data_IF_446342245981
#
_entry.id   IF_446342245981
#
_cell.length_a   1.000
_cell.length_b   1.000
_cell.length_c   1.000
_cell.angle_alpha   90.00
_cell.angle_beta   90.00
_cell.angle_gamma   90.00
#
_symmetry.space_group_name_H-M   'P 1'
#
loop_
_entity.id
_entity.type
_entity.pdbx_description
1 polymer ?
#
# COMPACT_ATOMS: atom_id res chain seq x y z
N UNK A 1 -33.89 7.08 64.40
CA UNK A 1 -32.65 6.32 63.34
C UNK A 1 -32.99 6.64 61.91
N UNK A 2 -33.36 7.67 61.31
CA UNK A 2 -33.32 8.44 59.39
C UNK A 2 -32.23 9.38 59.21
N UNK A 3 -31.03 9.38 60.30
CA UNK A 3 -30.37 10.46 59.61
C UNK A 3 -28.98 9.95 58.86
N UNK A 4 -28.54 8.34 59.32
CA UNK A 4 -27.57 7.71 59.08
C UNK A 4 -27.43 6.72 57.08
N UNK A 5 -29.14 6.35 57.15
CA UNK A 5 -29.22 6.47 55.74
C UNK A 5 -28.77 7.24 54.74
N UNK A 6 -28.69 8.65 54.97
CA UNK A 6 -28.56 9.51 54.62
C UNK A 6 -26.81 10.09 53.58
N UNK A 7 -26.23 9.50 54.14
CA UNK A 7 -25.13 9.52 54.22
C UNK A 7 -24.10 8.44 53.50
N UNK A 8 -24.70 7.33 53.69
CA UNK A 8 -23.86 6.27 52.73
C UNK A 8 -24.66 5.98 51.81
N UNK A 9 -25.66 6.27 51.76
CA UNK A 9 -26.65 6.80 49.90
C UNK A 9 -26.03 7.35 49.38
N UNK A 10 -25.38 8.86 49.63
CA UNK A 10 -24.67 10.07 49.24
C UNK A 10 -23.09 9.10 48.93
N UNK A 11 -22.67 8.50 49.65
CA UNK A 11 -21.46 7.80 49.18
C UNK A 11 -21.45 6.83 47.85
N UNK A 12 -22.55 5.86 48.17
CA UNK A 12 -23.02 4.85 47.30
C UNK A 12 -23.46 5.34 45.55
N UNK A 13 -24.32 6.46 46.06
CA UNK A 13 -24.43 7.14 44.22
C UNK A 13 -23.16 8.15 43.78
N UNK A 14 -22.30 8.13 44.68
CA UNK A 14 -20.38 8.72 44.18
C UNK A 14 -19.90 7.71 43.53
N UNK A 15 -20.04 6.38 44.12
CA UNK A 15 -19.16 5.12 43.64
C UNK A 15 -19.55 4.64 42.51
N UNK A 16 -20.77 4.61 42.68
CA UNK A 16 -21.63 4.66 41.14
C UNK A 16 -21.14 4.81 40.18
N UNK A 17 -21.64 6.58 40.08
CA UNK A 17 -21.02 7.60 39.29
C UNK A 17 -19.81 7.67 38.65
N UNK A 18 -19.11 7.39 39.83
CA UNK A 18 -17.65 7.32 39.69
C UNK A 18 -17.25 5.93 38.47
N UNK A 19 -18.11 4.68 38.75
CA UNK A 19 -17.63 3.91 38.19
C UNK A 19 -18.09 3.48 37.20
N UNK A 20 -19.07 4.54 36.70
CA UNK A 20 -19.92 4.62 35.19
C UNK A 20 -18.80 5.77 34.64
N UNK A 21 -18.12 6.19 35.41
CA UNK A 21 -17.10 7.26 34.44
C UNK A 21 -16.04 6.47 34.21
N UNK A 22 -15.37 5.89 35.32
CA UNK A 22 -13.96 5.13 34.73
C UNK A 22 -14.45 4.17 33.72
N UNK A 23 -15.49 3.51 33.96
CA UNK A 23 -15.85 2.12 32.47
C UNK A 23 -16.16 3.53 31.11
N UNK A 24 -16.91 4.42 31.14
CA UNK A 24 -17.21 5.09 29.56
C UNK A 24 -15.00 4.96 29.40
N UNK A 25 -14.41 6.19 30.58
CA UNK A 25 -12.97 6.01 29.73
C UNK A 25 -12.35 4.74 29.26
N UNK A 26 -12.78 4.25 29.79
CA UNK A 26 -12.31 2.89 29.30
C UNK A 26 -12.68 2.19 27.88
N UNK A 27 -13.81 2.25 27.71
CA UNK A 27 -14.29 2.38 26.59
C UNK A 27 -13.73 3.33 24.97
N UNK A 28 -13.42 4.54 25.45
CA UNK A 28 -12.79 5.49 25.14
C UNK A 28 -11.28 5.03 24.34
N UNK A 29 -10.65 4.96 25.76
CA UNK A 29 -9.43 4.31 25.21
C UNK A 29 -9.21 3.11 24.62
N UNK A 30 -10.24 1.94 24.55
CA UNK A 30 -10.23 0.85 23.81
C UNK A 30 -10.53 1.17 21.92
N UNK A 31 -11.62 2.36 22.01
CA UNK A 31 -11.42 2.88 20.68
C UNK A 31 -9.99 3.35 20.08
N UNK A 32 -9.71 3.96 21.10
CA UNK A 32 -8.27 4.80 20.44
C UNK A 32 -7.09 3.64 20.35
N UNK A 33 -7.14 2.79 21.04
CA UNK A 33 -5.98 1.56 20.83
C UNK A 33 -6.52 0.39 19.33
N UNK A 34 -7.89 0.28 19.23
CA UNK A 34 -8.36 -0.41 18.12
C UNK A 34 -7.76 0.63 16.76
N UNK A 35 -7.65 1.87 16.59
CA UNK A 35 -7.27 2.75 15.70
C UNK A 35 -5.56 2.34 15.91
N UNK A 36 -5.06 2.81 16.51
CA UNK A 36 -3.59 2.59 16.60
C UNK A 36 -3.08 1.03 16.50
N UNK A 37 -3.93 -0.09 16.57
CA UNK A 37 -3.84 -1.76 16.21
C UNK A 37 -4.22 -1.64 14.34
N UNK A 38 -5.10 -0.99 14.12
CA UNK A 38 -5.35 -0.79 12.66
C UNK A 38 -4.39 -0.23 11.90
N UNK A 39 -3.90 0.99 12.51
CA UNK A 39 -2.78 1.34 11.30
C UNK A 39 -1.52 0.80 11.50
N UNK A 40 -1.25 0.17 12.56
CA UNK A 40 0.14 -0.67 12.95
C UNK A 40 0.39 -1.81 11.94
N UNK A 41 -0.77 -2.29 11.92
CA UNK A 41 -1.17 -4.13 11.44
C UNK A 41 -1.32 -3.40 9.60
N UNK A 42 -1.59 -2.54 9.27
CA UNK A 42 -1.76 -2.06 7.78
C UNK A 42 0.07 -1.83 7.35
N UNK A 43 0.54 -0.78 8.51
CA UNK A 43 2.09 -0.80 8.34
C UNK A 43 2.87 -1.72 8.47
N UNK A 44 2.57 -2.69 8.83
CA UNK A 44 3.20 -3.87 9.27
C UNK A 44 3.15 -4.70 7.71
N UNK A 45 1.82 -4.85 7.25
CA UNK A 45 1.44 -5.67 6.07
C UNK A 45 1.84 -5.18 4.68
N UNK A 46 2.20 -3.85 4.91
CA UNK A 46 2.95 -2.94 3.27
C UNK A 46 4.08 -3.36 3.77
N UNK A 47 4.78 -3.47 5.06
CA UNK A 47 6.23 -3.76 5.29
C UNK A 47 6.70 -4.99 4.53
N UNK A 48 5.94 -6.22 4.72
CA UNK A 48 6.14 -7.32 4.26
C UNK A 48 5.65 -7.77 3.24
N UNK A 49 4.47 -6.79 2.13
CA UNK A 49 4.68 -7.17 0.70
C UNK A 49 5.39 -6.95 0.42
N UNK A 50 6.14 -5.40 0.34
CA UNK A 50 7.17 -5.12 -0.04
C UNK A 50 8.35 -5.70 -0.17
N UNK A 51 9.10 -6.12 1.62
CA UNK A 51 9.64 -7.26 1.58
C UNK A 51 9.97 -8.20 0.43
N UNK A 52 8.45 -8.79 0.28
CA UNK A 52 8.34 -10.23 -0.37
C UNK A 52 8.69 -9.78 -1.87
N UNK A 53 8.32 -8.70 -2.16
CA UNK A 53 8.91 -7.85 -3.75
C UNK A 53 9.94 -7.95 -3.60
N UNK A 54 10.68 -7.11 -2.54
CA UNK A 54 12.63 -7.12 -3.04
C UNK A 54 12.88 -8.33 -2.62
N UNK A 55 12.66 -9.19 -2.08
CA UNK A 55 13.20 -10.68 -2.27
C UNK A 55 13.21 -11.33 -3.64
N UNK A 56 11.67 -11.26 -4.08
CA UNK A 56 11.59 -11.50 -5.78
C UNK A 56 12.17 -11.25 -6.54
N UNK A 57 12.53 -9.40 -6.14
CA UNK A 57 13.88 -8.89 -7.29
C UNK A 57 14.96 -9.29 -7.16
N UNK A 58 15.52 -9.91 -5.62
CA UNK A 58 16.51 -9.89 -5.62
C UNK A 58 16.47 -11.32 -6.08
N UNK A 59 16.30 -12.48 -6.06
CA UNK A 59 15.99 -13.84 -6.68
C UNK A 59 15.53 -13.56 -8.08
N UNK A 60 15.03 -12.65 -8.81
CA UNK A 60 15.08 -13.10 -10.37
C UNK A 60 15.52 -11.61 -11.05
N UNK A 61 16.89 -11.02 -11.09
CA UNK A 61 17.64 -9.94 -11.42
C UNK A 61 17.10 -9.83 -12.94
N UNK A 62 16.98 -10.50 -13.74
CA UNK A 62 16.57 -10.44 -14.71
C UNK A 62 15.10 -10.12 -15.48
N UNK A 63 14.03 -9.89 -14.03
CA UNK A 63 12.78 -9.68 -14.12
C UNK A 63 12.90 -7.84 -13.57
N UNK A 64 13.80 -7.46 -12.27
CA UNK A 64 14.25 -6.47 -11.73
C UNK A 64 14.33 -5.30 -12.37
N UNK A 65 15.21 -5.77 -13.45
CA UNK A 65 16.71 -5.22 -14.78
C UNK A 65 15.84 -5.31 -15.71
N UNK A 66 14.64 -5.72 -16.45
CA UNK A 66 14.54 -6.15 -17.61
C UNK A 66 15.09 -5.86 -18.80
N UNK A 67 15.62 -6.70 -19.89
CA UNK A 67 15.20 -6.73 -21.29
C UNK A 67 14.34 -6.68 -21.70
N UNK A 68 13.22 -6.14 -21.87
CA UNK A 68 11.93 -5.82 -21.97
C UNK A 68 11.58 -6.63 -23.62
N UNK A 69 12.44 -6.25 -24.52
CA UNK A 69 12.54 -6.97 -25.98
C UNK A 69 12.95 -8.39 -25.80
N UNK A 70 13.59 -8.71 -25.17
CA UNK A 70 14.23 -9.75 -24.81
C UNK A 70 13.03 -10.88 -24.32
N UNK A 71 12.88 -10.63 -23.39
CA UNK A 71 11.26 -11.02 -22.78
C UNK A 71 9.96 -10.91 -23.67
N UNK A 72 9.74 -10.12 -24.20
CA UNK A 72 8.68 -10.32 -25.13
C UNK A 72 9.26 -11.07 -26.53
N UNK A 73 10.44 -11.29 -26.90
CA UNK A 73 10.68 -12.30 -27.94
C UNK A 73 10.36 -13.26 -27.43
N UNK A 74 11.08 -13.74 -25.71
CA UNK A 74 10.87 -14.87 -25.18
C UNK A 74 9.29 -15.53 -25.14
N UNK A 75 9.10 -16.65 -25.04
CA UNK A 75 8.27 -17.67 -24.89
C UNK A 75 6.80 -17.44 -24.02
N UNK A 76 5.43 -17.66 -23.75
CA UNK A 76 4.47 -17.00 -23.51
C UNK A 76 4.77 -17.14 -21.68
N UNK A 77 5.83 -18.46 -20.94
CA UNK A 77 5.96 -18.53 -19.62
C UNK A 77 6.75 -17.51 -19.44
N UNK A 78 7.84 -17.03 -20.18
CA UNK A 78 8.41 -15.70 -19.91
C UNK A 78 7.95 -14.76 -19.12
N UNK A 79 6.53 -14.55 -20.25
CA UNK A 79 6.15 -13.18 -20.55
C UNK A 79 5.19 -13.23 -19.50
N UNK A 80 4.77 -14.25 -18.69
CA UNK A 80 3.79 -14.31 -17.87
C UNK A 80 4.31 -14.74 -16.54
N UNK A 81 5.38 -14.87 -16.58
CA UNK A 81 6.11 -14.50 -15.04
C UNK A 81 6.88 -13.13 -15.03
N UNK A 82 6.75 -12.20 -16.01
CA UNK A 82 7.53 -10.97 -16.10
C UNK A 82 6.30 -10.12 -15.44
N UNK A 83 4.61 -10.14 -16.19
CA UNK A 83 3.70 -9.87 -15.94
C UNK A 83 3.54 -9.94 -15.02
N UNK A 84 3.22 -11.26 -13.86
CA UNK A 84 3.18 -11.13 -12.45
C UNK A 84 4.17 -10.72 -11.46
N UNK A 85 5.26 -10.62 -12.12
CA UNK A 85 6.16 -9.86 -11.13
C UNK A 85 6.20 -8.52 -11.16
N UNK A 86 5.80 -7.86 -12.49
CA UNK A 86 5.70 -6.64 -12.12
C UNK A 86 4.08 -6.00 -11.40
N UNK A 87 3.45 -7.07 -11.83
CA UNK A 87 2.11 -6.85 -10.70
C UNK A 87 1.29 -6.60 -9.50
N UNK A 88 3.17 -7.91 -8.87
CA UNK A 88 3.16 -7.96 -7.40
C UNK A 88 4.20 -6.84 -6.74
N UNK A 89 5.01 -6.42 -7.74
CA UNK A 89 5.93 -4.84 -7.79
C UNK A 89 4.30 -3.69 -7.64
N UNK A 90 3.68 -3.70 -8.67
CA UNK A 90 2.61 -2.82 -8.17
C UNK A 90 1.75 -2.64 -7.03
N UNK A 91 1.56 -3.80 -6.48
CA UNK A 91 0.20 -4.47 -5.38
C UNK A 91 1.33 -3.95 -4.16
N UNK A 92 2.75 -4.02 -4.33
CA UNK A 92 3.46 -4.09 -3.15
C UNK A 92 3.71 -2.28 -3.15
N UNK A 93 3.97 -1.44 -4.31
CA UNK A 93 3.92 -0.22 -4.00
C UNK A 93 2.40 0.57 -3.30
N UNK A 94 1.36 0.12 -3.85
CA UNK A 94 0.44 0.74 -4.10
C UNK A 94 -0.09 0.32 -2.14
N UNK A 95 0.26 -0.51 -1.86
CA UNK A 95 -0.13 -1.15 -0.25
C UNK A 95 0.79 0.12 0.64
N UNK A 96 1.61 0.20 0.19
CA UNK A 96 2.79 1.16 1.33
C UNK A 96 2.16 2.83 0.83
N UNK A 97 1.69 3.06 -0.20
CA UNK A 97 1.23 4.10 -0.28
C UNK A 97 -0.23 4.51 0.14
N UNK A 98 -1.05 3.71 0.08
CA UNK A 98 -2.10 3.43 1.44
C UNK A 98 -1.42 3.21 2.46
N UNK A 99 -0.99 2.72 3.53
CA UNK A 99 -0.53 2.46 4.65
C UNK A 99 0.41 3.44 5.31
N UNK A 100 1.20 4.44 4.82
CA UNK A 100 1.65 5.19 5.75
C UNK A 100 1.39 6.89 4.96
N UNK A 101 1.07 7.49 6.33
CA UNK A 101 0.95 9.04 6.19
C UNK A 101 1.98 9.86 5.18
N UNK A 102 3.47 9.33 5.65
CA UNK A 102 4.77 10.25 5.05
C UNK A 102 4.91 8.63 4.29
N UNK A 103 4.49 8.98 2.60
CA UNK A 103 4.85 7.85 1.48
C UNK A 103 5.91 8.05 0.99
N UNK A 104 6.90 9.34 1.01
CA UNK A 104 8.02 10.01 0.42
C UNK A 104 9.25 8.76 0.27
N UNK A 105 9.52 8.44 1.12
CA UNK A 105 10.27 7.45 0.83
C UNK A 105 10.16 6.20 0.51
N UNK A 106 9.03 5.67 0.32
CA UNK A 106 8.01 4.66 -0.62
C UNK A 106 7.64 4.35 -1.69
N UNK A 107 7.16 5.98 -2.03
CA UNK A 107 7.26 6.73 -3.73
C UNK A 107 8.91 6.25 -4.18
N UNK A 108 9.86 7.05 -3.48
CA UNK A 108 11.21 7.23 -4.21
C UNK A 108 11.76 5.79 -4.49
N UNK A 109 11.86 4.87 -3.49
CA UNK A 109 11.68 3.31 -3.87
C UNK A 109 11.09 3.03 -4.84
N UNK A 110 9.56 3.11 -4.81
CA UNK A 110 9.01 2.49 -5.66
C UNK A 110 9.30 3.68 -7.62
N UNK A 111 9.37 4.99 -7.02
CA UNK A 111 9.89 5.28 -8.33
C UNK A 111 11.25 5.11 -9.20
N UNK A 112 11.94 4.52 -8.23
CA UNK A 112 13.09 3.92 -8.74
C UNK A 112 13.05 2.63 -9.25
N UNK A 113 12.23 1.95 -9.05
CA UNK A 113 12.16 0.59 -9.53
C UNK A 113 11.25 -0.09 -10.61
N UNK A 114 9.85 1.33 -10.84
CA UNK A 114 9.47 1.33 -11.35
C UNK A 114 9.94 1.66 -12.82
N UNK A 115 10.51 2.42 -13.23
CA UNK A 115 11.42 3.73 -14.29
C UNK A 115 11.63 2.32 -15.54
N UNK A 116 12.45 0.68 -15.22
CA UNK A 116 12.27 0.02 -16.12
C UNK A 116 11.58 -1.10 -16.90
N UNK A 117 10.04 -0.53 -15.99
CA UNK A 117 8.56 -1.63 -16.21
C UNK A 117 8.10 -0.10 -17.00
N UNK A 118 8.31 0.78 -17.43
CA UNK A 118 7.17 1.68 -18.29
C UNK A 118 7.38 0.99 -19.05
N UNK A 119 8.26 0.77 -20.50
CA UNK A 119 7.95 0.46 -21.76
C UNK A 119 6.39 -0.89 -21.49
N UNK A 120 6.92 -1.54 -20.60
CA UNK A 120 5.85 -3.14 -20.40
C UNK A 120 4.52 -2.19 -19.92
N UNK A 121 4.85 -1.72 -19.25
CA UNK A 121 3.45 -0.72 -18.39
C UNK A 121 2.51 0.09 -19.60
N UNK A 122 3.34 0.98 -20.59
CA UNK A 122 2.94 1.25 -21.60
C UNK A 122 2.08 0.66 -22.98
N UNK A 123 2.97 -0.67 -23.15
CA UNK A 123 2.15 -1.68 -23.65
C UNK A 123 1.29 -2.04 -23.71
N UNK A 124 0.79 -2.50 -22.25
CA UNK A 124 -0.09 -3.05 -21.49
C UNK A 124 -1.40 -2.74 -21.46
N UNK A 125 -1.12 -1.29 -21.08
CA UNK A 125 -1.98 -0.25 -20.73
C UNK A 125 -2.96 -0.13 -21.93
N UNK A 126 -2.11 -0.13 -23.54
CA UNK A 126 -2.51 0.33 -23.95
C UNK A 126 -3.59 -0.88 -25.32
N UNK A 127 -2.63 -2.01 -24.74
CA UNK A 127 -3.60 -3.24 -25.66
C UNK A 127 -4.41 -3.67 -24.37
N UNK A 128 -4.27 -3.49 -23.19
CA UNK A 128 -5.60 -3.62 -22.26
C UNK A 128 -5.91 -2.55 -21.08
N UNK A 129 -6.14 -1.84 -21.39
CA UNK A 129 -6.88 -0.41 -20.73
C UNK A 129 -7.20 -0.99 -19.41
N UNK A 130 -8.06 -2.44 -19.15
CA UNK A 130 -8.50 -2.63 -17.76
C UNK A 130 -7.44 -2.97 -17.07
N UNK A 131 -6.04 -3.03 -17.55
CA UNK A 131 -5.23 -3.71 -16.30
C UNK A 131 -4.74 -2.76 -15.60
N UNK A 132 -4.79 -1.30 -16.10
CA UNK A 132 -4.44 -0.39 -14.98
C UNK A 132 -5.79 -0.26 -13.73
N UNK A 133 -6.66 -0.27 -14.46
CA UNK A 133 -8.12 -0.35 -14.02
C UNK A 133 -8.20 -0.89 -12.81
N UNK A 134 -6.83 -2.19 -12.34
CA UNK A 134 -7.28 -3.14 -11.27
C UNK A 134 -6.88 -2.77 -10.02
N UNK A 135 -6.41 -1.52 -10.34
CA UNK A 135 -5.28 -0.72 -8.97
C UNK A 135 -6.13 0.24 -8.84
N UNK A 136 -5.75 0.70 -7.41
CA UNK A 136 -6.20 1.93 -6.52
C UNK A 136 -6.31 2.76 -7.23
N UNK A 137 -6.85 4.22 -7.61
CA UNK A 137 -6.76 5.68 -8.06
C UNK A 137 -5.40 6.31 -8.12
N UNK A 138 -4.72 6.13 -6.68
CA UNK A 138 -3.42 6.90 -6.40
C UNK A 138 -2.50 5.84 -7.00
N UNK A 139 -2.51 4.55 -7.37
CA UNK A 139 -1.31 3.69 -7.96
C UNK A 139 -1.66 4.28 -9.77
N UNK A 140 -2.97 4.21 -10.25
CA UNK A 140 -3.08 4.45 -11.57
C UNK A 140 -2.38 5.87 -11.65
N UNK A 141 -2.60 6.69 -10.85
CA UNK A 141 -2.27 8.33 -11.33
C UNK A 141 -0.86 8.14 -11.31
N UNK A 142 -0.18 7.51 -10.10
CA UNK A 142 1.29 7.25 -10.48
C UNK A 142 1.96 6.66 -11.25
N UNK A 143 1.26 5.25 -12.12
CA UNK A 143 1.92 4.92 -13.07
C UNK A 143 1.79 5.78 -14.15
N UNK A 144 0.28 6.57 -14.30
CA UNK A 144 0.07 7.69 -15.48
C UNK A 144 1.51 8.56 -15.57
N UNK A 145 1.30 9.09 -14.24
CA UNK A 145 1.99 10.53 -14.19
C UNK A 145 3.84 9.94 -14.22
N UNK A 146 4.14 8.47 -14.27
CA UNK A 146 5.65 8.23 -14.20
C UNK A 146 5.77 8.08 -16.12
N UNK A 147 4.76 7.62 -16.78
CA UNK A 147 5.26 7.41 -18.37
C UNK A 147 5.02 8.95 -18.50
N UNK A 148 4.25 9.42 -18.30
CA UNK A 148 4.46 11.18 -18.82
C UNK A 148 5.85 11.77 -18.46
N UNK A 149 6.18 11.55 -17.52
CA UNK A 149 7.85 11.99 -16.35
C UNK A 149 8.45 11.55 -17.44
N UNK A 150 8.67 10.00 -17.64
CA UNK A 150 9.86 9.22 -18.69
C UNK A 150 9.31 9.66 -20.29
N UNK A 151 8.52 10.68 -20.59
CA UNK A 151 8.30 10.63 -22.09
C UNK A 151 7.65 8.92 -22.62
N UNK A 152 7.16 7.96 -22.15
CA UNK A 152 6.90 6.95 -22.32
C UNK A 152 5.53 7.27 -22.85
N UNK A 153 5.48 6.76 -24.33
CA UNK A 153 3.52 6.81 -25.11
C UNK A 153 3.96 6.10 -26.33
N UNK A 154 2.49 5.84 -26.31
CA UNK A 154 2.17 4.97 -27.88
C UNK A 154 2.48 5.93 -29.16
N UNK A 155 3.16 5.14 -29.88
CA UNK A 155 2.84 3.81 -30.32
C UNK A 155 4.24 3.11 -30.03
N UNK A 156 5.51 3.29 -29.78
CA UNK A 156 6.66 3.20 -29.41
C UNK A 156 6.82 2.81 -28.32
N UNK A 157 6.17 3.32 -26.99
CA UNK A 157 6.44 2.83 -25.85
C UNK A 157 8.05 2.73 -25.36
N UNK A 158 9.04 3.45 -26.10
CA UNK A 158 10.14 3.14 -25.06
C UNK A 158 10.62 4.29 -24.16
N UNK A 159 11.19 4.43 -23.64
CA UNK A 159 12.05 5.40 -22.66
C UNK A 159 12.46 6.26 -23.50
N UNK A 160 12.10 7.62 -22.79
CA UNK A 160 12.39 8.73 -23.80
C UNK A 160 14.07 9.03 -23.29
N UNK A 161 14.63 9.50 -23.96
CA UNK A 161 16.71 9.86 -23.84
C UNK A 161 16.30 10.98 -22.33
N UNK A 162 16.61 10.45 -21.67
CA UNK A 162 16.66 11.44 -20.44
C UNK A 162 18.15 11.91 -20.84
#
# INVERSE_FOLDING_TARGET
MTQQAAWWQKYGTLAQMAQATVALLGFVAILLQINEIRTSNRASSARSAFLGYTDLAFQNPKFAQPDYEAIKAAGREERSQYESFVSYFLYACEETFAAFADKREWQASCDYDLKPHLPFLCEKNQAQPAYLATYGADTQQWVKTSLKTASVAPPDCKLGKT
#
